data_IF_629231989224
#
_entry.id   IF_629231989224
#
_cell.length_a   1.000
_cell.length_b   1.000
_cell.length_c   1.000
_cell.angle_alpha   90.00
_cell.angle_beta   90.00
_cell.angle_gamma   90.00
#
_symmetry.space_group_name_H-M   'P 1'
#
loop_
_entity.id
_entity.type
_entity.pdbx_description
1 polymer ?
#
# COMPACT_ATOMS: atom_id res chain seq x y z
N UNK A 1 6.68 -0.35 -11.45
CA UNK A 1 7.79 1.17 -11.55
C UNK A 1 8.17 0.48 -13.05
N UNK A 2 9.42 1.77 -13.84
CA UNK A 2 9.91 1.44 -14.99
C UNK A 2 8.84 0.94 -16.33
N UNK A 3 9.39 1.16 -17.07
CA UNK A 3 8.84 1.22 -18.90
C UNK A 3 7.60 -0.02 -18.74
N UNK A 4 8.17 -1.03 -18.16
CA UNK A 4 6.56 -1.93 -17.94
C UNK A 4 5.69 -2.10 -16.94
N UNK A 5 5.76 -0.99 -16.38
CA UNK A 5 4.90 -0.89 -15.28
C UNK A 5 4.26 -1.89 -14.21
N UNK A 6 5.33 -2.96 -14.30
CA UNK A 6 5.09 -3.75 -13.49
C UNK A 6 4.35 -3.83 -11.54
N UNK A 7 3.19 -4.63 -11.84
CA UNK A 7 2.47 -4.47 -10.52
C UNK A 7 3.72 -4.75 -9.55
N UNK A 8 3.79 -4.25 -8.31
CA UNK A 8 4.28 -4.55 -7.41
C UNK A 8 3.58 -4.08 -6.06
N UNK A 9 3.29 -5.30 -4.97
CA UNK A 9 2.85 -4.70 -3.57
C UNK A 9 3.77 -3.76 -2.78
N UNK A 10 3.66 -3.47 -2.23
CA UNK A 10 4.46 -2.31 -1.37
C UNK A 10 4.96 -3.05 -0.11
N UNK A 11 5.21 -4.18 0.14
CA UNK A 11 5.49 -4.23 1.53
C UNK A 11 6.68 -4.90 2.14
N UNK A 12 7.84 -4.05 1.35
CA UNK A 12 9.28 -4.24 1.55
C UNK A 12 9.31 -3.55 2.94
N UNK A 13 8.73 -3.09 3.80
CA UNK A 13 8.75 -2.44 4.68
C UNK A 13 8.03 -2.94 5.93
N UNK A 14 6.71 -4.28 5.42
CA UNK A 14 5.44 -4.51 6.23
C UNK A 14 4.44 -4.40 5.22
N UNK A 15 3.30 -4.80 6.38
CA UNK A 15 1.77 -4.52 6.01
C UNK A 15 1.20 -3.42 6.48
N UNK A 16 1.47 -2.80 7.25
CA UNK A 16 0.92 -1.38 7.97
C UNK A 16 0.81 -0.12 6.99
N UNK A 17 -0.26 0.34 7.27
CA UNK A 17 -0.28 1.37 6.35
C UNK A 17 1.02 2.52 6.83
N UNK A 18 1.43 2.73 7.85
CA UNK A 18 2.63 3.70 8.19
C UNK A 18 3.67 3.05 7.33
N UNK A 19 4.05 1.58 7.08
CA UNK A 19 4.84 0.62 6.42
C UNK A 19 5.42 0.99 5.37
N UNK A 20 3.92 1.28 4.65
CA UNK A 20 3.51 0.78 2.97
C UNK A 20 4.12 2.49 2.88
N UNK A 21 3.45 3.23 3.41
CA UNK A 21 3.98 5.03 3.38
C UNK A 21 4.92 5.18 3.62
N UNK A 22 6.17 5.17 4.34
CA UNK A 22 7.68 5.01 4.26
C UNK A 22 8.31 4.23 3.23
N UNK A 23 7.59 3.14 2.39
CA UNK A 23 7.67 2.81 1.27
C UNK A 23 7.80 3.66 0.20
N UNK A 24 6.60 4.20 -0.22
CA UNK A 24 6.93 4.95 -1.16
C UNK A 24 7.73 6.61 -0.73
N UNK A 25 7.11 6.99 0.21
CA UNK A 25 8.28 8.21 0.80
C UNK A 25 9.72 8.27 0.44
N UNK A 26 10.26 6.70 0.99
CA UNK A 26 12.44 6.35 0.52
C UNK A 26 11.90 6.02 -1.36
N UNK A 27 10.91 5.81 -1.85
CA UNK A 27 11.11 5.71 -2.84
C UNK A 27 10.47 6.77 -4.02
N UNK A 28 10.52 7.88 -3.46
CA UNK A 28 10.11 9.26 -4.25
C UNK A 28 9.41 8.56 -5.22
N UNK A 29 8.34 7.76 -4.60
CA UNK A 29 6.94 7.32 -5.84
C UNK A 29 5.53 8.41 -5.53
N UNK A 30 5.28 8.37 -6.80
CA UNK A 30 4.04 8.93 -6.27
C UNK A 30 2.94 8.70 -7.73
N UNK A 31 1.49 8.57 -7.31
CA UNK A 31 0.42 8.02 -8.73
C UNK A 31 0.31 9.40 -9.69
N UNK A 32 -0.42 10.51 -8.85
CA UNK A 32 -0.16 11.49 -9.72
C UNK A 32 -0.13 12.84 -8.78
N UNK A 33 0.08 14.16 -9.98
CA UNK A 33 0.11 15.00 -8.80
C UNK A 33 -1.65 15.85 -8.60
N UNK A 34 -2.03 16.24 -7.57
CA UNK A 34 -3.45 16.44 -7.27
C UNK A 34 -3.50 17.92 -8.21
N UNK A 35 -4.35 17.74 -8.81
CA UNK A 35 -5.15 18.73 -9.87
C UNK A 35 -4.77 20.34 -9.34
N UNK A 36 -5.51 20.58 -7.94
CA UNK A 36 -5.74 21.86 -7.62
C UNK A 36 -4.70 22.22 -6.42
N UNK A 37 -3.98 21.23 -5.81
CA UNK A 37 -3.09 21.65 -4.84
C UNK A 37 -1.88 21.09 -5.12
N UNK A 38 -1.78 20.55 -6.41
CA UNK A 38 -0.38 20.25 -6.77
C UNK A 38 0.53 19.51 -5.70
N UNK A 39 -0.33 18.89 -4.69
CA UNK A 39 0.13 17.33 -4.34
C UNK A 39 0.89 16.46 -4.44
N UNK A 40 1.98 15.66 -4.60
CA UNK A 40 2.10 14.44 -4.32
C UNK A 40 0.90 13.18 -3.79
N UNK A 41 0.54 12.63 -4.74
CA UNK A 41 -0.84 11.92 -4.04
C UNK A 41 -0.51 10.11 -4.20
N UNK A 42 -0.87 8.90 -3.48
CA UNK A 42 -0.48 7.90 -3.95
C UNK A 42 -2.26 7.53 -3.83
N UNK A 43 -2.66 6.43 -4.80
CA UNK A 43 -3.63 5.61 -4.63
C UNK A 43 -3.93 4.77 -4.08
N UNK A 44 -4.63 4.38 -2.64
CA UNK A 44 -4.60 2.56 -2.16
C UNK A 44 -5.97 2.23 -3.30
N UNK A 45 -5.33 0.88 -3.22
CA UNK A 45 -6.41 0.07 -4.00
C UNK A 45 -6.50 -1.25 -2.52
N UNK A 46 -7.23 -1.72 -2.41
CA UNK A 46 -8.34 -2.74 -1.73
C UNK A 46 -7.38 -3.59 -0.94
N UNK A 47 -7.04 -3.36 0.28
CA UNK A 47 -6.06 -3.81 1.27
C UNK A 47 -6.71 -4.79 2.01
N UNK A 48 -7.41 -5.46 1.33
CA UNK A 48 -8.33 -6.97 2.09
C UNK A 48 -7.12 -7.58 2.63
N UNK A 49 -5.93 -8.18 2.32
CA UNK A 49 -5.43 -8.76 3.18
C UNK A 49 -4.28 -8.06 4.24
N UNK A 50 -3.90 -6.63 3.50
CA UNK A 50 -3.19 -6.21 4.70
C UNK A 50 -3.85 -5.93 5.64
N UNK A 51 -5.47 -5.05 4.99
CA UNK A 51 -6.30 -5.25 6.69
C UNK A 51 -6.31 -6.40 7.47
N UNK A 52 -7.02 -7.57 6.88
CA UNK A 52 -7.26 -8.98 7.32
C UNK A 52 -6.06 -9.20 8.33
N UNK A 53 -4.91 -9.31 7.89
CA UNK A 53 -3.74 -9.27 9.02
C UNK A 53 -3.58 -8.99 10.06
N UNK A 54 -4.20 -7.91 10.10
CA UNK A 54 -3.90 -7.42 11.01
C UNK A 54 -5.49 -7.32 12.39
N UNK A 55 -6.41 -8.04 11.92
CA UNK A 55 -7.61 -8.42 12.66
C UNK A 55 -7.72 -9.55 13.61
N UNK A 56 -8.36 -9.35 14.04
CA UNK A 56 -9.09 -10.24 15.39
C UNK A 56 -9.48 -11.84 15.13
N UNK A 57 -10.18 -11.96 13.17
CA UNK A 57 -10.26 -13.16 13.17
C UNK A 57 -8.87 -13.75 12.30
N UNK A 58 -8.14 -12.56 11.59
CA UNK A 58 -6.63 -13.91 11.00
C UNK A 58 -5.54 -14.00 13.03
N UNK A 59 -5.81 -13.37 13.59
CA UNK A 59 -4.92 -13.80 15.32
C UNK A 59 -5.82 -14.77 15.64
N UNK A 60 -6.96 -15.45 15.45
CA UNK A 60 -7.67 -16.37 16.14
C UNK A 60 -7.59 -17.40 15.04
N UNK A 61 -7.00 -17.51 13.55
CA UNK A 61 -6.68 -18.58 12.44
C UNK A 61 -7.71 -18.90 11.10
N UNK A 62 -8.54 -17.11 11.65
CA UNK A 62 -9.85 -17.50 11.05
C UNK A 62 -9.11 -17.08 9.56
N UNK A 63 -9.23 -18.11 8.36
CA UNK A 63 -9.28 -17.62 7.05
C UNK A 63 -10.43 -17.24 6.33
N UNK A 64 -9.47 -17.38 4.90
CA UNK A 64 -10.72 -16.16 3.83
C UNK A 64 -11.50 -17.43 3.67
N UNK A 65 -11.64 -18.24 3.61
CA UNK A 65 -12.27 -19.39 2.94
C UNK A 65 -13.30 -20.37 4.09
#
# INVERSE_FOLDING_TARGET
>A
KGPEKRLTFPWANGLRADEILAYYEQTGFKDWTHADTGASTLKAQHPEFELWSQGVHARSGVSCA
#
